data_IF_442545226903
#
_entry.id   IF_442545226903
#
_cell.length_a   1.000
_cell.length_b   1.000
_cell.length_c   1.000
_cell.angle_alpha   90.00
_cell.angle_beta   90.00
_cell.angle_gamma   90.00
#
_symmetry.space_group_name_H-M   'P 1'
#
loop_
_entity.id
_entity.type
_entity.pdbx_description
1 polymer ?
#
# COMPACT_ATOMS: atom_id res chain seq x y z
N UNK A 1 -59.79 -22.38 31.91
CA UNK A 1 -60.22 -21.51 31.63
C UNK A 1 -58.87 -20.29 30.57
N UNK A 2 -59.07 -19.81 29.56
CA UNK A 2 -59.68 -19.75 27.90
C UNK A 2 -58.69 -20.40 26.91
N UNK A 3 -59.13 -21.41 26.55
CA UNK A 3 -58.44 -22.13 25.29
C UNK A 3 -58.33 -21.13 24.05
N UNK A 4 -58.22 -20.61 22.96
CA UNK A 4 -58.35 -20.11 21.34
C UNK A 4 -57.87 -20.90 20.79
N UNK A 5 -58.31 -21.99 20.28
CA UNK A 5 -57.19 -22.80 18.97
C UNK A 5 -57.75 -22.03 17.72
N UNK A 6 -57.21 -21.65 16.38
CA UNK A 6 -56.96 -22.67 15.24
C UNK A 6 -55.96 -22.26 14.25
N UNK A 7 -55.42 -22.27 13.06
CA UNK A 7 -54.69 -22.63 12.63
C UNK A 7 -54.33 -21.72 11.41
N UNK A 8 -52.97 -21.63 10.65
CA UNK A 8 -52.99 -21.40 9.33
C UNK A 8 -51.59 -22.02 9.33
N UNK A 9 -51.33 -23.03 8.52
CA UNK A 9 -50.18 -23.42 7.64
C UNK A 9 -50.57 -22.73 6.19
N UNK A 10 -49.40 -21.97 6.07
CA UNK A 10 -49.32 -22.05 4.45
C UNK A 10 -47.81 -21.56 3.96
N UNK A 11 -47.07 -22.71 3.32
CA UNK A 11 -45.99 -22.52 3.17
C UNK A 11 -45.46 -21.23 2.31
N UNK A 12 -44.78 -20.18 2.14
CA UNK A 12 -44.15 -19.32 1.83
C UNK A 12 -43.38 -19.80 0.46
N UNK A 13 -43.95 -19.93 -0.88
CA UNK A 13 -43.24 -20.34 -1.96
C UNK A 13 -42.20 -19.19 -2.82
N UNK A 14 -41.13 -19.46 -2.09
CA UNK A 14 -40.32 -18.53 -2.43
C UNK A 14 -40.16 -18.36 -3.80
N UNK A 15 -40.37 -19.20 -4.73
CA UNK A 15 -39.94 -19.32 -6.57
C UNK A 15 -40.69 -18.34 -7.11
N UNK A 16 -41.92 -16.95 -6.71
CA UNK A 16 -42.67 -16.53 -7.37
C UNK A 16 -41.70 -14.66 -7.55
N UNK A 17 -40.59 -14.14 -6.53
CA UNK A 17 -40.60 -12.93 -5.83
C UNK A 17 -39.18 -12.55 -7.36
N UNK A 18 -39.03 -13.37 -8.03
CA UNK A 18 -37.61 -13.41 -8.69
C UNK A 18 -38.29 -12.69 -10.16
N UNK A 19 -39.00 -12.63 -10.82
CA UNK A 19 -39.53 -12.29 -12.25
C UNK A 19 -39.83 -10.54 -12.22
N UNK A 20 -38.90 -9.59 -11.60
CA UNK A 20 -38.54 -8.54 -12.05
C UNK A 20 -37.17 -8.03 -13.07
N UNK A 21 -37.25 -8.43 -14.31
CA UNK A 21 -36.91 -7.48 -15.40
C UNK A 21 -35.90 -6.43 -14.86
N UNK A 22 -34.33 -7.48 -14.95
CA UNK A 22 -33.24 -6.94 -15.47
C UNK A 22 -33.07 -6.14 -16.56
N UNK A 23 -33.44 -4.45 -16.14
CA UNK A 23 -33.46 -3.46 -17.95
C UNK A 23 -31.81 -3.63 -17.54
N UNK A 24 -31.31 -3.80 -18.79
CA UNK A 24 -29.90 -3.21 -19.37
C UNK A 24 -29.74 -2.11 -18.64
N UNK A 25 -28.70 -2.35 -18.02
CA UNK A 25 -28.06 -1.11 -17.11
C UNK A 25 -27.64 0.16 -18.50
N UNK A 26 -28.32 0.75 -19.41
CA UNK A 26 -27.97 1.32 -20.29
C UNK A 26 -27.33 3.01 -20.09
N UNK A 27 -25.89 2.89 -20.27
CA UNK A 27 -25.17 4.04 -19.73
C UNK A 27 -25.87 5.17 -19.45
N UNK A 28 -25.62 5.06 -17.97
CA UNK A 28 -25.47 6.48 -17.39
C UNK A 28 -24.06 6.93 -17.59
N UNK A 29 -23.84 7.45 -18.64
CA UNK A 29 -23.02 8.92 -18.62
C UNK A 29 -22.80 10.23 -17.69
N UNK A 30 -22.11 9.93 -16.37
CA UNK A 30 -22.14 10.98 -15.58
C UNK A 30 -20.95 11.27 -15.77
N UNK A 31 -21.13 12.47 -16.41
CA UNK A 31 -19.75 13.76 -16.59
C UNK A 31 -19.69 14.27 -14.93
N UNK A 32 -19.03 13.62 -14.52
CA UNK A 32 -18.73 14.49 -12.90
C UNK A 32 -18.35 15.70 -13.41
N UNK A 33 -19.31 16.84 -13.00
CA UNK A 33 -18.38 17.94 -13.00
C UNK A 33 -17.63 18.06 -11.30
N UNK A 34 -16.89 17.32 -10.94
CA UNK A 34 -15.88 17.46 -10.56
C UNK A 34 -14.64 17.11 -11.11
N UNK A 35 -13.94 18.53 -11.38
CA UNK A 35 -12.17 18.30 -11.86
C UNK A 35 -11.42 17.53 -11.12
N UNK A 36 -10.79 16.84 -10.95
CA UNK A 36 -9.32 16.65 -10.21
C UNK A 36 -8.66 17.33 -9.83
N UNK A 37 -8.38 17.63 -8.92
CA UNK A 37 -7.02 18.39 -7.99
C UNK A 37 -6.04 18.46 -9.02
N UNK A 38 -5.32 19.70 -9.15
CA UNK A 38 -4.10 19.92 -10.23
C UNK A 38 -3.04 19.17 -10.10
N UNK A 39 -3.02 18.89 -8.54
CA UNK A 39 -2.02 17.84 -7.92
C UNK A 39 -1.73 16.30 -8.67
N UNK A 40 -3.21 15.68 -9.00
CA UNK A 40 -3.45 15.05 -9.98
C UNK A 40 -3.86 14.93 -11.15
N UNK A 41 -4.14 15.73 -11.98
CA UNK A 41 -4.30 15.92 -12.95
C UNK A 41 -3.50 15.06 -14.02
N UNK A 42 -2.42 15.35 -14.03
CA UNK A 42 -1.49 14.67 -14.97
C UNK A 42 -1.33 13.15 -14.22
N UNK A 43 -1.52 12.47 -13.49
CA UNK A 43 -1.25 11.56 -12.92
C UNK A 43 -1.77 10.10 -13.89
N UNK A 44 -0.62 9.09 -14.09
CA UNK A 44 -1.07 8.08 -14.89
C UNK A 44 -1.24 6.91 -14.07
N UNK A 45 -2.16 5.64 -14.98
CA UNK A 45 -1.90 4.51 -14.08
C UNK A 45 -0.17 3.96 -13.56
N UNK A 46 -0.44 3.55 -12.77
CA UNK A 46 0.84 3.19 -12.42
C UNK A 46 1.56 1.66 -13.18
N UNK A 47 2.68 1.64 -13.53
CA UNK A 47 3.10 0.53 -14.49
C UNK A 47 2.67 -0.78 -13.50
N UNK A 48 2.45 -0.75 -12.51
CA UNK A 48 2.01 -1.93 -11.92
C UNK A 48 -0.03 -2.38 -12.17
N UNK A 49 -0.81 -1.38 -12.54
CA UNK A 49 -1.33 -1.95 -12.73
C UNK A 49 -1.68 -2.25 -14.23
N UNK A 50 -0.97 -1.79 -15.09
CA UNK A 50 -1.28 -1.51 -16.82
C UNK A 50 -0.46 -3.30 -16.62
N UNK A 51 0.74 -3.35 -16.37
CA UNK A 51 1.64 -4.71 -16.64
C UNK A 51 0.51 -6.21 -15.62
N UNK A 52 0.14 -5.49 -14.64
CA UNK A 52 -0.71 -7.36 -13.72
C UNK A 52 -1.64 -7.39 -14.88
N UNK A 53 -2.76 -6.61 -15.29
CA UNK A 53 -3.60 -6.74 -16.06
C UNK A 53 -2.77 -7.29 -17.48
N UNK A 54 -2.70 -6.91 -18.09
CA UNK A 54 -1.67 -7.21 -19.05
C UNK A 54 -0.85 -8.46 -19.10
N UNK A 55 -0.55 -9.12 -17.97
CA UNK A 55 0.05 -10.57 -17.69
C UNK A 55 -1.08 -11.55 -17.44
N UNK A 56 -2.25 -11.26 -16.91
CA UNK A 56 -3.45 -11.92 -16.54
C UNK A 56 -4.34 -11.89 -18.31
N UNK A 57 -4.47 -11.10 -19.22
CA UNK A 57 -5.22 -11.50 -20.00
C UNK A 57 -4.05 -12.20 -21.40
N UNK A 58 -2.88 -12.47 -21.18
CA UNK A 58 -1.62 -12.51 -22.14
C UNK A 58 -1.51 -14.38 -21.32
N UNK A 59 -2.07 -14.78 -20.39
CA UNK A 59 -1.82 -15.78 -19.93
C UNK A 59 0.00 -16.01 -19.13
N UNK A 60 -0.03 -15.40 -19.00
CA UNK A 60 2.40 -14.75 -19.18
C UNK A 60 2.56 -15.14 -17.74
N UNK A 61 3.97 -16.18 -17.89
CA UNK A 61 4.86 -16.03 -16.20
C UNK A 61 4.99 -14.90 -15.72
N UNK A 62 4.24 -14.65 -14.65
CA UNK A 62 4.98 -13.15 -14.26
C UNK A 62 6.13 -13.08 -13.29
N UNK A 63 7.24 -12.44 -13.95
CA UNK A 63 8.61 -12.16 -13.16
C UNK A 63 8.20 -11.10 -12.96
N UNK A 64 7.69 -9.74 -13.18
CA UNK A 64 7.75 -8.67 -13.28
C UNK A 64 7.53 -8.36 -11.53
N UNK A 65 6.48 -8.64 -10.73
CA UNK A 65 6.14 -8.26 -9.48
C UNK A 65 6.78 -8.42 -8.55
N UNK A 66 7.59 -7.88 -7.58
CA UNK A 66 8.29 -8.66 -6.96
C UNK A 66 7.57 -9.01 -5.26
N UNK A 67 6.33 -10.16 -5.37
CA UNK A 67 6.05 -10.35 -4.09
C UNK A 67 6.08 -12.08 -4.44
N UNK A 68 6.13 -12.36 -3.25
CA UNK A 68 6.59 -13.40 -3.05
C UNK A 68 5.47 -14.73 -3.56
N UNK A 69 5.49 -15.48 -3.98
CA UNK A 69 4.16 -16.89 -5.01
C UNK A 69 4.26 -18.19 -3.67
N UNK A 70 5.05 -18.13 -2.96
CA UNK A 70 5.65 -19.07 -1.50
C UNK A 70 4.80 -18.70 -0.31
N UNK A 71 4.08 -19.90 0.42
CA UNK A 71 3.21 -19.28 1.74
C UNK A 71 4.29 -18.29 2.77
N UNK A 72 3.74 -17.34 3.38
CA UNK A 72 4.71 -16.76 4.63
C UNK A 72 4.91 -17.69 5.79
N UNK A 73 5.56 -17.16 6.35
CA UNK A 73 6.44 -18.05 6.95
C UNK A 73 5.40 -18.87 8.02
N UNK A 74 5.53 -19.80 8.85
CA UNK A 74 4.37 -20.41 9.72
C UNK A 74 4.11 -19.96 11.02
N UNK A 75 5.00 -19.40 11.26
CA UNK A 75 4.75 -18.48 12.62
C UNK A 75 4.01 -17.22 12.86
N UNK A 76 4.03 -16.30 11.65
CA UNK A 76 3.28 -15.52 11.07
C UNK A 76 2.15 -15.29 10.96
N UNK A 77 1.98 -16.72 10.28
CA UNK A 77 -0.02 -16.91 9.93
C UNK A 77 -0.36 -17.41 11.06
N UNK A 78 0.85 -18.44 11.99
CA UNK A 78 -0.13 -18.88 13.31
C UNK A 78 -0.75 -17.38 13.74
N UNK A 79 0.72 -16.69 14.22
CA UNK A 79 0.22 -15.50 14.77
C UNK A 79 -1.25 -14.66 15.19
N UNK A 80 -1.10 -14.80 13.07
CA UNK A 80 -2.34 -13.61 13.07
C UNK A 80 -3.75 -14.84 13.22
N UNK A 81 -3.67 -16.19 13.07
CA UNK A 81 -4.81 -16.67 13.62
C UNK A 81 -4.97 -16.79 14.97
N UNK A 82 -4.39 -16.87 15.37
CA UNK A 82 -4.62 -16.83 17.50
C UNK A 82 -5.39 -15.62 17.42
N UNK A 83 -4.63 -14.47 17.13
CA UNK A 83 -4.99 -13.17 16.83
C UNK A 83 -6.66 -12.88 16.64
N UNK A 84 -7.16 -13.86 15.36
CA UNK A 84 -8.20 -14.00 15.33
C UNK A 84 -9.30 -14.55 15.77
N UNK A 85 -8.55 -15.76 16.60
CA UNK A 85 -9.49 -16.62 17.38
C UNK A 85 -9.46 -16.62 18.90
N UNK A 86 -8.58 -15.59 19.33
CA UNK A 86 -8.54 -15.48 20.50
C UNK A 86 -9.65 -15.17 21.51
N UNK A 87 -10.34 -16.03 22.40
CA UNK A 87 -11.81 -16.10 23.10
C UNK A 87 -12.17 -14.46 24.12
N UNK A 88 -11.29 -14.36 24.56
CA UNK A 88 -10.29 -13.44 26.11
C UNK A 88 -10.34 -11.79 25.36
N UNK A 89 -9.55 -11.33 24.09
CA UNK A 89 -7.89 -10.67 24.20
C UNK A 89 -9.08 -10.06 23.02
N UNK A 90 -10.13 -9.30 23.60
CA UNK A 90 -10.99 -8.47 22.51
C UNK A 90 -10.36 -7.14 22.06
N UNK A 91 -9.20 -6.52 23.62
CA UNK A 91 -9.06 -5.63 23.28
C UNK A 91 -7.71 -5.51 22.23
N UNK A 92 -7.44 -6.40 21.62
CA UNK A 92 -6.65 -6.64 20.36
C UNK A 92 -7.31 -6.53 18.76
N UNK A 93 -8.68 -6.02 18.37
CA UNK A 93 -9.78 -5.90 17.62
C UNK A 93 -9.96 -4.22 18.07
N UNK A 94 -9.04 -3.57 18.81
CA UNK A 94 -9.53 -2.00 18.95
C UNK A 94 -8.38 -1.22 18.62
N UNK A 95 -8.57 -0.09 18.78
CA UNK A 95 -7.67 1.24 18.17
C UNK A 95 -6.36 1.07 19.65
N UNK A 96 -5.20 1.04 18.81
CA UNK A 96 -4.04 1.04 19.36
C UNK A 96 -3.65 2.22 19.28
N UNK A 97 -2.55 2.98 20.20
CA UNK A 97 -1.77 3.58 19.49
C UNK A 97 -0.93 4.56 18.37
N UNK A 98 -1.54 5.85 18.13
CA UNK A 98 -1.86 5.89 16.56
C UNK A 98 -0.39 6.16 16.38
N UNK A 99 0.89 6.36 16.67
CA UNK A 99 2.07 6.49 15.76
C UNK A 99 2.52 4.71 16.00
N UNK A 100 1.90 3.53 16.51
CA UNK A 100 2.37 2.76 16.52
C UNK A 100 2.11 1.79 17.56
N UNK A 101 1.93 0.54 17.30
CA UNK A 101 1.37 -0.20 18.47
C UNK A 101 2.71 -0.74 19.60
N UNK A 102 2.27 -0.56 20.70
CA UNK A 102 3.57 -0.50 21.58
C UNK A 102 4.25 -1.72 22.17
N UNK A 103 3.89 -3.00 21.84
CA UNK A 103 4.59 -4.01 21.45
C UNK A 103 5.87 -3.83 19.98
N UNK A 104 4.52 -3.63 19.00
CA UNK A 104 5.94 -3.22 17.58
C UNK A 104 6.97 -2.23 17.73
N UNK A 105 6.36 -1.36 18.09
CA UNK A 105 7.44 0.28 18.14
C UNK A 105 8.82 0.04 19.12
N UNK A 106 8.07 -1.19 20.72
CA UNK A 106 9.73 -1.60 21.16
C UNK A 106 10.40 -2.71 20.49
N UNK A 107 9.37 -3.30 20.22
CA UNK A 107 10.53 -4.84 18.97
C UNK A 107 11.34 -3.63 17.89
N UNK A 108 10.84 -2.94 17.58
CA UNK A 108 12.13 -2.49 16.40
C UNK A 108 12.84 -1.45 16.72
N UNK A 109 12.29 -0.78 17.79
CA UNK A 109 13.40 0.46 18.60
C UNK A 109 14.73 -0.69 18.98
N UNK A 110 14.27 -2.15 19.70
CA UNK A 110 15.07 -2.99 19.87
C UNK A 110 15.96 -3.53 18.40
N UNK A 111 15.31 -3.69 17.94
CA UNK A 111 16.07 -4.38 16.55
C UNK A 111 17.13 -3.33 16.20
N UNK A 112 16.64 -2.25 15.88
CA UNK A 112 16.98 -1.09 15.33
C UNK A 112 18.88 -0.13 15.83
N UNK A 113 18.53 -0.69 17.64
CA UNK A 113 19.17 0.16 18.13
C UNK A 113 20.56 -0.55 18.05
N UNK A 114 20.48 -2.14 18.05
CA UNK A 114 21.55 -3.14 17.43
C UNK A 114 22.24 -2.89 15.89
N UNK A 115 21.34 -2.46 15.25
CA UNK A 115 21.55 -2.90 13.72
C UNK A 115 22.70 -1.30 13.28
N UNK A 116 21.82 -0.14 14.19
CA UNK A 116 22.22 1.17 13.73
C UNK A 116 23.56 1.51 15.31
N UNK A 117 23.55 0.74 15.62
CA UNK A 117 24.41 1.19 17.22
C UNK A 117 24.65 2.52 17.81
N UNK A 118 23.23 2.83 17.70
CA UNK A 118 22.54 4.10 18.59
C UNK A 118 21.34 3.58 18.86
N UNK A 119 20.89 4.38 20.18
CA UNK A 119 19.83 3.90 21.28
C UNK A 119 18.61 4.35 20.13
N UNK A 120 18.01 4.01 20.22
CA UNK A 120 16.40 4.18 19.22
C UNK A 120 15.10 4.23 20.29
N UNK A 121 14.81 5.70 20.84
CA UNK A 121 13.46 5.64 21.71
C UNK A 121 12.62 5.01 20.58
N UNK A 122 11.68 4.15 21.05
CA UNK A 122 10.40 3.87 20.10
C UNK A 122 9.12 4.61 20.49
N UNK A 123 8.99 5.85 21.26
CA UNK A 123 8.17 6.91 21.08
C UNK A 123 8.10 7.82 20.15
N UNK A 124 9.67 8.21 20.06
CA UNK A 124 9.82 9.09 19.15
C UNK A 124 10.54 9.03 17.96
N UNK A 125 11.73 8.16 18.02
CA UNK A 125 12.02 7.62 16.56
C UNK A 125 11.98 6.52 15.72
N UNK A 126 10.35 6.25 16.20
CA UNK A 126 10.01 4.91 15.15
C UNK A 126 8.23 5.60 15.33
N UNK A 127 7.94 5.14 13.84
CA UNK A 127 6.80 6.02 13.56
C UNK A 127 6.24 4.54 12.16
N UNK A 128 4.66 3.64 12.71
CA UNK A 128 4.66 2.36 12.10
C UNK A 128 3.74 3.20 11.21
N UNK A 129 3.83 2.66 9.84
CA UNK A 129 2.51 2.97 8.91
C UNK A 129 2.33 2.03 7.92
N UNK A 130 1.69 2.64 7.17
CA UNK A 130 0.40 1.22 5.92
C UNK A 130 2.05 0.98 5.04
N UNK A 131 3.17 0.01 5.68
CA UNK A 131 3.71 -0.13 4.61
C UNK A 131 4.74 1.10 4.05
N UNK A 132 6.06 0.24 3.76
CA UNK A 132 6.94 1.53 2.83
C UNK A 132 6.64 2.65 2.46
N UNK A 133 5.32 2.20 1.32
CA UNK A 133 4.95 2.87 0.53
C UNK A 133 4.23 4.52 1.00
N UNK A 134 3.95 3.98 1.74
CA UNK A 134 3.05 5.39 2.96
C UNK A 134 4.12 6.17 3.65
N UNK A 135 5.10 5.12 4.29
CA UNK A 135 6.41 5.56 4.89
C UNK A 135 7.07 6.83 4.27
N UNK A 136 7.22 6.55 2.48
CA UNK A 136 8.07 7.45 1.91
C UNK A 136 7.08 8.65 1.44
N UNK A 137 5.59 8.60 1.43
CA UNK A 137 4.65 9.22 1.35
C UNK A 137 4.53 10.08 2.24
N UNK A 138 4.64 10.34 4.20
CA UNK A 138 4.79 10.95 5.12
C UNK A 138 6.16 11.75 4.98
N UNK A 139 7.45 11.07 4.63
CA UNK A 139 8.58 11.74 4.73
C UNK A 139 8.10 12.76 3.87
N UNK A 140 8.22 12.95 2.16
CA UNK A 140 7.71 13.48 1.63
C UNK A 140 7.15 14.43 1.87
N UNK A 141 5.69 14.06 2.74
CA UNK A 141 4.81 15.29 2.76
C UNK A 141 4.74 16.37 4.23
N UNK A 142 5.95 15.70 5.03
CA UNK A 142 6.44 16.27 6.47
C UNK A 142 7.55 16.92 6.27
N UNK A 143 8.15 16.95 5.23
CA UNK A 143 9.89 17.46 4.84
C UNK A 143 9.48 18.52 4.38
N UNK A 144 9.20 18.67 3.09
CA UNK A 144 8.93 19.18 1.81
C UNK A 144 8.11 20.52 1.81
N UNK A 145 8.89 21.85 1.30
CA UNK A 145 7.89 22.57 1.02
C UNK A 145 8.09 22.69 -0.72
N UNK A 146 7.08 23.86 -1.02
CA UNK A 146 6.77 24.28 -2.72
C UNK A 146 7.85 24.82 -2.99
N UNK A 147 8.81 23.50 -3.84
CA UNK A 147 9.78 24.05 -4.41
C UNK A 147 11.03 23.66 -4.05
N UNK A 148 10.84 22.87 -3.28
CA UNK A 148 12.48 21.66 -2.46
C UNK A 148 12.74 21.15 -3.27
N UNK A 149 14.06 21.45 -3.43
CA UNK A 149 14.79 20.15 -4.79
C UNK A 149 15.24 18.80 -3.78
N UNK A 150 14.72 17.86 -4.65
CA UNK A 150 14.90 16.39 -3.63
C UNK A 150 15.72 15.47 -5.09
N UNK A 151 16.81 15.22 -4.51
CA UNK A 151 17.74 14.00 -6.01
C UNK A 151 17.06 13.02 -5.38
N UNK A 152 17.47 12.24 -6.92
CA UNK A 152 16.67 10.88 -7.12
C UNK A 152 17.69 10.15 -8.31
N UNK A 153 17.97 9.37 -7.05
CA UNK A 153 19.36 8.38 -8.04
C UNK A 153 18.22 7.41 -8.99
N UNK A 154 19.00 7.50 -10.05
CA UNK A 154 18.19 6.21 -11.08
C UNK A 154 19.11 5.53 -11.77
N UNK A 155 18.61 4.31 -11.65
CA UNK A 155 16.98 4.18 -11.58
C UNK A 155 16.57 3.52 -10.02
N UNK A 156 15.59 4.47 -10.21
CA UNK A 156 14.72 4.65 -8.65
C UNK A 156 13.31 4.01 -8.78
N UNK A 157 12.93 3.50 -8.14
CA UNK A 157 11.44 2.77 -7.56
C UNK A 157 10.65 4.11 -7.67
N UNK A 158 9.53 3.65 -8.47
CA UNK A 158 8.99 4.20 -9.70
C UNK A 158 7.80 5.68 -8.64
N UNK A 159 7.69 4.80 -7.45
CA UNK A 159 6.73 5.48 -6.51
C UNK A 159 7.69 7.53 -5.99
N UNK A 160 8.72 7.01 -6.52
CA UNK A 160 9.64 7.98 -5.81
C UNK A 160 9.13 9.74 -5.87
N UNK A 161 9.51 10.17 -7.76
CA UNK A 161 8.60 10.78 -8.19
C UNK A 161 7.67 11.51 -8.06
N UNK A 162 6.40 10.58 -8.41
CA UNK A 162 4.89 11.32 -7.83
C UNK A 162 4.89 11.92 -6.85
N UNK A 163 5.28 11.31 -5.49
CA UNK A 163 5.36 11.07 -4.03
C UNK A 163 6.16 12.54 -3.88
N UNK A 164 7.35 13.11 -4.14
CA UNK A 164 8.04 14.34 -3.92
C UNK A 164 7.21 15.45 -4.95
N UNK A 165 6.42 15.16 -6.46
CA UNK A 165 5.84 16.54 -6.62
C UNK A 165 4.39 16.19 -5.77
N UNK A 166 4.04 15.44 -5.46
CA UNK A 166 2.85 15.52 -4.62
C UNK A 166 3.09 16.37 -3.69
N UNK A 167 3.89 16.16 -2.73
CA UNK A 167 4.53 16.98 -1.77
C UNK A 167 5.23 18.99 -2.27
N UNK A 168 4.49 18.71 -3.12
CA UNK A 168 4.91 19.91 -3.64
C UNK A 168 6.68 20.25 -3.82
N UNK A 169 7.46 19.27 -3.53
CA UNK A 169 9.00 19.42 -4.57
C UNK A 169 9.28 18.67 -5.81
N UNK A 170 10.77 19.06 -6.11
CA UNK A 170 10.74 18.72 -7.80
C UNK A 170 12.09 18.13 -7.58
N UNK A 171 12.07 16.95 -8.39
CA UNK A 171 12.39 16.11 -8.77
C UNK A 171 13.84 16.17 -9.21
N UNK A 172 14.92 15.83 -8.85
CA UNK A 172 16.36 16.18 -9.64
C UNK A 172 16.82 14.97 -9.96
N UNK A 173 16.88 14.42 -10.97
CA UNK A 173 17.11 13.05 -11.11
C UNK A 173 18.94 13.39 -11.58
N UNK A 174 19.50 12.01 -11.19
CA UNK A 174 20.88 11.93 -11.06
C UNK A 174 21.12 10.62 -11.27
N UNK A 175 21.51 10.19 -12.88
CA UNK A 175 21.15 8.95 -13.97
C UNK A 175 22.43 8.28 -12.96
N UNK A 176 22.63 7.09 -12.84
CA UNK A 176 23.98 6.35 -12.20
C UNK A 176 24.33 5.99 -13.70
N UNK A 177 25.76 6.07 -13.82
CA UNK A 177 26.29 5.38 -15.39
C UNK A 177 26.43 3.49 -15.09
N UNK A 178 26.65 3.45 -16.37
CA UNK A 178 26.75 1.29 -16.61
C UNK A 178 27.99 1.30 -16.67
N UNK A 179 29.36 0.78 -16.11
CA UNK A 179 29.96 0.36 -17.09
C UNK A 179 30.35 -0.52 -18.22
N UNK A 180 31.08 -0.29 -18.95
CA UNK A 180 30.93 -0.46 -20.75
C UNK A 180 30.93 -1.98 -20.72
N UNK A 181 31.08 -2.99 -19.51
CA UNK A 181 30.76 -4.39 -19.80
C UNK A 181 30.26 -5.23 -18.34
N UNK A 182 29.14 -4.24 -18.16
CA UNK A 182 28.72 -4.87 -16.75
C UNK A 182 27.91 -6.41 -16.76
N UNK A 183 28.41 -7.09 -15.12
CA UNK A 183 28.04 -8.25 -14.72
C UNK A 183 27.41 -7.98 -13.32
N UNK A 184 27.52 -7.28 -12.71
CA UNK A 184 27.07 -7.47 -11.18
C UNK A 184 26.81 -5.78 -10.86
N UNK A 185 25.99 -5.43 -9.92
CA UNK A 185 25.29 -4.16 -9.36
C UNK A 185 26.24 -2.95 -9.06
N UNK A 186 27.42 -3.52 -8.34
CA UNK A 186 28.85 -2.89 -8.24
C UNK A 186 29.33 -2.13 -9.50
N UNK A 187 28.72 -2.24 -10.61
CA UNK A 187 29.15 -1.71 -11.72
C UNK A 187 28.40 -0.62 -12.28
N UNK A 188 27.49 -0.48 -11.61
CA UNK A 188 26.63 0.89 -11.19
C UNK A 188 27.48 1.67 -10.39
N UNK A 189 28.33 2.78 -11.20
CA UNK A 189 28.92 4.33 -10.87
C UNK A 189 27.99 5.38 -11.01
N UNK A 190 27.72 6.31 -9.32
CA UNK A 190 27.50 7.34 -9.15
C UNK A 190 28.55 8.16 -8.86
N UNK A 191 28.26 9.23 -10.41
CA UNK A 191 28.91 10.03 -10.58
C UNK A 191 28.91 12.00 -9.68
N UNK A 192 29.52 11.55 -8.77
CA UNK A 192 28.88 12.52 -7.28
C UNK A 192 29.60 14.25 -7.76
N UNK A 193 30.36 14.60 -8.79
CA UNK A 193 30.40 15.74 -9.64
C UNK A 193 28.82 16.09 -9.93
N UNK A 194 28.15 15.34 -10.60
CA UNK A 194 27.00 15.39 -11.21
C UNK A 194 25.88 15.63 -9.63
N UNK A 195 26.19 15.38 -8.47
CA UNK A 195 25.75 15.76 -7.61
C UNK A 195 25.83 17.25 -6.85
N UNK A 196 26.92 17.70 -7.03
CA UNK A 196 27.39 18.50 -6.63
C UNK A 196 27.58 20.15 -7.19
N UNK A 197 27.07 19.80 -9.19
CA UNK A 197 26.64 20.85 -10.01
C UNK A 197 25.06 21.29 -9.96
#
# INVERSE_FOLDING_TARGET
>A
MLRSTLPFSRGINLHSFISHRLQPLSKMSTESKRVPSVLVQGAKPSIWVEFTALAVECNAVNLGQGFPDNPAPKFATDFLEDIGKHPEQTAWHQYTRGFGHPRLVNALAKLYSRTLKTTVNPQTDVLVTIGAYLSLYYSFLGWLNQGDEVIVLEPAYDSYVPQIKMGGGVPVPVTMDLAKNPKTSEDYILDLDKIES
#
